data_IF_834536154705
#
_entry.id   IF_834536154705
#
_cell.length_a   1.000
_cell.length_b   1.000
_cell.length_c   1.000
_cell.angle_alpha   90.00
_cell.angle_beta   90.00
_cell.angle_gamma   90.00
#
_symmetry.space_group_name_H-M   'P 1'
#
loop_
_entity.id
_entity.type
_entity.pdbx_description
1 polymer ?
#
# COMPACT_ATOMS: atom_id res chain seq x y z
N UNK A 1 11.05 -27.55 -7.87
CA UNK A 1 9.90 -28.71 -7.39
C UNK A 1 9.60 -30.31 -7.18
N UNK A 2 9.43 -30.72 -6.76
CA UNK A 2 9.18 -32.56 -6.30
C UNK A 2 9.14 -32.60 -7.97
N UNK A 3 8.00 -32.21 -8.57
CA UNK A 3 7.60 -32.55 -10.30
C UNK A 3 9.08 -32.16 -10.77
N UNK A 4 10.30 -32.13 -10.41
CA UNK A 4 11.40 -32.15 -10.99
C UNK A 4 11.31 -29.90 -12.24
N UNK A 5 10.29 -29.70 -12.13
CA UNK A 5 10.34 -28.19 -13.10
C UNK A 5 11.28 -27.51 -11.92
N UNK A 6 11.81 -26.46 -12.54
CA UNK A 6 12.20 -25.47 -12.11
C UNK A 6 11.56 -24.54 -12.31
N UNK A 7 11.63 -23.43 -11.46
CA UNK A 7 10.83 -22.30 -10.91
C UNK A 7 11.44 -20.62 -10.77
N UNK A 8 11.80 -20.36 -11.76
CA UNK A 8 12.92 -18.61 -11.44
C UNK A 8 11.50 -17.62 -11.38
N UNK A 9 11.56 -17.11 -9.43
CA UNK A 9 10.87 -16.13 -9.46
C UNK A 9 11.61 -14.83 -8.93
N UNK A 10 10.92 -13.49 -9.94
CA UNK A 10 11.44 -12.19 -9.22
C UNK A 10 10.13 -11.64 -8.48
N UNK A 11 10.82 -10.86 -7.45
CA UNK A 11 10.08 -10.23 -6.21
C UNK A 11 10.38 -8.83 -6.39
N UNK A 12 9.45 -7.88 -7.20
CA UNK A 12 9.86 -6.16 -7.07
C UNK A 12 9.28 -5.78 -5.38
N UNK A 13 9.54 -5.69 -4.65
CA UNK A 13 8.49 -4.79 -3.65
C UNK A 13 9.02 -3.65 -3.77
N UNK A 14 7.54 -2.81 -3.18
CA UNK A 14 7.87 -1.58 -3.53
C UNK A 14 8.19 -1.00 -4.41
N UNK A 15 7.27 -1.33 -6.07
CA UNK A 15 8.06 -1.11 -7.46
C UNK A 15 7.96 0.66 -7.37
N UNK A 16 8.85 1.09 -8.39
CA UNK A 16 8.77 2.43 -8.74
C UNK A 16 8.68 2.75 -10.08
N UNK A 17 8.75 3.73 -10.74
CA UNK A 17 8.26 4.01 -12.07
C UNK A 17 9.57 3.03 -12.85
N UNK A 18 11.06 3.72 -12.22
CA UNK A 18 11.79 3.13 -12.75
C UNK A 18 12.22 1.30 -13.00
N UNK A 19 11.72 0.60 -12.19
CA UNK A 19 11.32 -1.39 -12.37
C UNK A 19 9.95 -0.92 -14.08
N UNK A 20 9.42 -0.34 -14.03
CA UNK A 20 8.59 -0.22 -15.53
C UNK A 20 9.80 -0.82 -16.87
N UNK A 21 8.97 -1.73 -17.34
CA UNK A 21 9.87 -2.18 -18.86
C UNK A 21 9.45 -3.85 -19.28
N UNK A 22 9.83 -3.85 -20.05
CA UNK A 22 10.04 -5.37 -21.07
C UNK A 22 10.84 -6.21 -20.20
N UNK A 23 10.05 -7.50 -19.61
CA UNK A 23 10.77 -8.33 -18.98
C UNK A 23 10.68 -9.73 -19.35
N UNK A 24 12.08 -10.38 -19.78
CA UNK A 24 11.91 -11.50 -20.22
C UNK A 24 12.26 -12.66 -19.14
N UNK A 25 11.46 -14.17 -19.26
CA UNK A 25 12.11 -15.23 -18.43
C UNK A 25 12.80 -15.89 -19.80
N UNK A 26 13.71 -16.15 -19.61
CA UNK A 26 14.88 -16.80 -20.30
C UNK A 26 14.55 -18.60 -19.47
N UNK A 27 14.45 -19.84 -20.21
CA UNK A 27 14.87 -21.12 -19.87
C UNK A 27 16.20 -21.53 -21.06
N UNK A 28 17.15 -22.11 -20.58
CA UNK A 28 18.11 -22.60 -21.60
C UNK A 28 18.43 -23.98 -20.71
N UNK A 29 19.32 -24.77 -21.79
CA UNK A 29 19.24 -26.03 -21.64
C UNK A 29 20.83 -26.29 -22.50
N UNK A 30 21.53 -27.65 -22.51
CA UNK A 30 22.45 -27.66 -24.00
C UNK A 30 21.60 -27.87 -25.07
N UNK A 31 20.78 -27.89 -25.41
CA UNK A 31 20.10 -28.21 -26.79
C UNK A 31 19.28 -27.08 -27.37
N UNK A 32 19.41 -26.04 -26.33
CA UNK A 32 18.49 -24.64 -26.75
C UNK A 32 17.96 -23.99 -25.73
N UNK A 33 16.99 -22.96 -26.43
CA UNK A 33 16.50 -21.84 -24.92
C UNK A 33 15.10 -21.40 -25.42
N UNK A 34 14.06 -21.29 -24.40
CA UNK A 34 13.15 -20.52 -24.95
C UNK A 34 12.64 -19.60 -24.18
N UNK A 35 12.00 -18.46 -24.53
CA UNK A 35 11.72 -17.24 -23.19
C UNK A 35 10.48 -16.81 -24.04
N UNK A 36 10.08 -16.15 -22.56
CA UNK A 36 8.61 -15.26 -22.98
C UNK A 36 8.86 -13.71 -22.33
N UNK A 37 8.04 -12.76 -22.68
CA UNK A 37 7.84 -11.45 -22.44
C UNK A 37 6.96 -11.23 -22.30
N UNK A 38 6.96 -10.19 -21.37
CA UNK A 38 6.15 -9.13 -20.34
C UNK A 38 6.32 -8.00 -19.99
N UNK A 39 5.43 -7.68 -20.12
CA UNK A 39 5.64 -5.70 -19.98
C UNK A 39 4.85 -5.35 -18.50
N UNK A 40 5.71 -4.99 -17.67
CA UNK A 40 5.83 -4.18 -16.02
C UNK A 40 5.24 -2.75 -16.09
N UNK A 41 3.71 -2.52 -16.46
CA UNK A 41 3.53 -1.22 -15.90
C UNK A 41 3.68 -0.63 -14.07
N UNK A 42 4.50 0.47 -14.23
CA UNK A 42 4.10 0.40 -12.64
C UNK A 42 3.30 1.89 -12.19
N UNK A 43 2.15 1.67 -11.94
CA UNK A 43 1.26 3.32 -11.43
C UNK A 43 1.60 3.34 -10.23
N UNK A 44 1.30 5.03 -10.41
CA UNK A 44 1.50 5.83 -8.87
C UNK A 44 0.50 5.56 -7.81
N UNK A 45 1.17 5.51 -6.99
CA UNK A 45 0.21 4.98 -5.65
C UNK A 45 -1.33 6.27 -5.58
N UNK A 46 -2.53 5.83 -5.97
CA UNK A 46 -3.42 6.39 -6.02
C UNK A 46 -3.43 6.91 -3.65
N UNK A 47 -2.73 7.80 -3.63
CA UNK A 47 -3.20 8.93 -2.28
C UNK A 47 -4.56 8.67 -2.34
N UNK A 48 -5.47 8.16 -1.88
CA UNK A 48 -7.05 8.60 -1.79
C UNK A 48 -6.55 10.22 -1.14
N UNK A 49 -7.31 11.36 -2.08
CA UNK A 49 -7.31 12.31 -1.38
C UNK A 49 -8.20 12.16 -0.39
N UNK A 50 -8.10 11.52 1.18
CA UNK A 50 -8.90 12.32 2.34
C UNK A 50 -8.92 13.52 1.95
N UNK A 51 -10.10 13.87 1.34
CA UNK A 51 -11.02 14.98 1.63
C UNK A 51 -10.83 15.34 2.87
N UNK A 52 -10.29 16.91 3.42
CA UNK A 52 -10.44 17.06 4.47
C UNK A 52 -11.99 17.37 4.96
N UNK A 53 -12.21 16.05 5.85
CA UNK A 53 -13.75 15.72 6.41
C UNK A 53 -13.97 17.66 6.75
N UNK A 54 -14.99 18.35 6.69
CA UNK A 54 -15.13 19.41 7.18
C UNK A 54 -15.28 19.20 8.25
N UNK A 55 -14.55 19.44 8.93
CA UNK A 55 -14.50 19.54 11.03
C UNK A 55 -15.44 20.34 11.03
N UNK A 56 -16.83 20.18 11.45
CA UNK A 56 -18.00 21.02 11.53
C UNK A 56 -17.15 22.46 12.46
N UNK A 57 -16.95 23.27 12.34
CA UNK A 57 -16.36 24.54 13.18
C UNK A 57 -18.02 24.41 14.25
N UNK A 58 -18.23 23.71 15.52
CA UNK A 58 -18.70 24.19 16.65
C UNK A 58 -18.40 25.45 17.06
N UNK A 59 -19.16 26.48 16.41
CA UNK A 59 -19.08 28.03 17.13
C UNK A 59 -19.78 27.28 18.65
N UNK A 60 -18.68 27.92 19.57
CA UNK A 60 -19.13 28.72 20.86
C UNK A 60 -20.39 27.36 21.63
N UNK A 61 -19.40 26.98 22.50
CA UNK A 61 -20.02 26.47 23.61
C UNK A 61 -18.64 26.20 24.68
N UNK A 62 -18.56 26.88 25.51
CA UNK A 62 -17.57 26.71 26.16
C UNK A 62 -18.13 25.69 27.57
N UNK A 63 -17.32 24.74 27.51
CA UNK A 63 -17.95 23.37 28.35
C UNK A 63 -18.49 23.62 29.74
N UNK A 64 -18.81 22.26 30.02
CA UNK A 64 -20.03 22.51 31.27
C UNK A 64 -19.87 22.99 32.24
N UNK A 65 -20.59 23.87 32.72
CA UNK A 65 -20.49 24.63 34.16
C UNK A 65 -20.86 23.75 35.22
N UNK A 66 -19.39 22.66 35.14
CA UNK A 66 -19.50 22.21 36.34
C UNK A 66 -19.79 23.26 38.07
N UNK A 67 -21.30 22.69 38.37
CA UNK A 67 -21.87 23.39 39.69
C UNK A 67 -21.37 22.59 40.73
N UNK A 68 -20.28 23.07 41.42
CA UNK A 68 -19.97 22.19 42.76
C UNK A 68 -21.01 21.85 43.80
N UNK A 69 -20.83 21.05 44.13
CA UNK A 69 -21.69 20.47 45.30
C UNK A 69 -21.33 20.77 46.53
N UNK A 70 -21.47 21.73 47.54
CA UNK A 70 -20.85 21.74 48.79
C UNK A 70 -20.70 20.52 49.83
N UNK A 71 -19.39 20.24 49.91
CA UNK A 71 -19.26 18.86 51.29
C UNK A 71 -20.40 19.36 52.43
N UNK A 72 -21.10 18.04 52.50
CA UNK A 72 -21.84 17.67 53.73
C UNK A 72 -20.86 17.66 54.71
N UNK A 73 -21.29 18.13 55.88
CA UNK A 73 -20.87 18.59 57.15
C UNK A 73 -21.85 17.11 57.79
N UNK A 74 -21.26 16.37 58.78
CA UNK A 74 -21.75 15.79 59.94
C UNK A 74 -20.79 14.17 60.07
#
# INVERSE_FOLDING_TARGET
RPDGSYLNKLLITRAKEEDAGMYICLGANTMGYSFRSAYLTVLPDQKLQSNPVPVPTSQSLPWPVIIGIPAGVA
#
